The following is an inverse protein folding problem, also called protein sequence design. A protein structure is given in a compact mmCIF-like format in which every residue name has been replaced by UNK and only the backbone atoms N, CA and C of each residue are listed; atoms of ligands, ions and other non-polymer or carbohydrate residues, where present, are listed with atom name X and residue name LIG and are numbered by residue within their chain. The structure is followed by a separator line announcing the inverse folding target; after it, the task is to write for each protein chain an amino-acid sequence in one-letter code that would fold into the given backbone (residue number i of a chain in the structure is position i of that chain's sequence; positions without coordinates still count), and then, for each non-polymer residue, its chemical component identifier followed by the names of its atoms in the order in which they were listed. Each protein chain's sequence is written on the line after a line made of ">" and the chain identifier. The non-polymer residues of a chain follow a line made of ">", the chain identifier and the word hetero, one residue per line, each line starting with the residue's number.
data_IF_686084892390
#
_entry.id   IF_686084892390
#
_cell.length_a   1.000
_cell.length_b   1.000
_cell.length_c   1.000
_cell.angle_alpha   90.00
_cell.angle_beta   90.00
_cell.angle_gamma   90.00
#
_symmetry.space_group_name_H-M   'P 1'
#
loop_
_entity.id
_entity.type
_entity.pdbx_description
1 polymer ?
#
# COMPACT_ATOMS: atom_id res chain seq x y z
N UNK A 1 -60.32 5.64 2.53
CA UNK A 1 -59.85 6.16 1.27
C UNK A 1 -58.73 6.09 1.42
N UNK A 2 -58.14 5.27 0.75
CA UNK A 2 -56.15 5.05 0.96
C UNK A 2 -55.88 6.09 -0.54
N UNK A 3 -55.20 7.08 -0.04
CA UNK A 3 -54.72 7.77 -1.34
C UNK A 3 -53.86 7.30 -2.08
N UNK A 4 -53.71 6.40 -3.18
CA UNK A 4 -52.37 5.83 -4.01
C UNK A 4 -51.60 7.43 -4.24
N UNK A 5 -50.16 6.85 -4.08
CA UNK A 5 -49.06 8.04 -4.05
C UNK A 5 -48.62 7.45 -5.51
N UNK A 6 -49.20 7.67 -6.50
CA UNK A 6 -48.78 7.54 -8.20
C UNK A 6 -47.26 8.19 -8.21
N UNK A 7 -46.12 8.12 -7.97
CA UNK A 7 -45.22 8.75 -8.56
C UNK A 7 -45.15 8.73 -9.79
N UNK A 8 -45.08 9.77 -10.39
CA UNK A 8 -45.07 9.79 -11.84
C UNK A 8 -43.30 9.95 -12.26
N UNK A 9 -43.57 9.39 -13.49
CA UNK A 9 -41.98 9.26 -14.09
C UNK A 9 -42.27 10.48 -14.90
N UNK A 10 -41.62 11.22 -14.85
CA UNK A 10 -41.14 12.66 -15.04
C UNK A 10 -40.63 12.13 -16.87
N UNK A 11 -41.18 12.67 -17.67
CA UNK A 11 -40.36 12.81 -19.27
C UNK A 11 -39.00 13.11 -19.40
N UNK A 12 -37.64 12.47 -19.51
CA UNK A 12 -36.34 12.92 -19.99
C UNK A 12 -36.56 14.63 -20.29
N UNK A 13 -36.80 15.50 -20.70
CA UNK A 13 -36.71 16.75 -20.88
C UNK A 13 -37.27 17.27 -19.60
N UNK A 14 -37.83 16.95 -18.55
CA UNK A 14 -38.50 17.61 -17.80
C UNK A 14 -37.88 17.55 -16.67
N UNK A 15 -36.56 16.21 -16.62
CA UNK A 15 -35.60 15.81 -15.77
C UNK A 15 -34.63 16.79 -15.55
N UNK A 16 -34.36 16.81 -17.32
CA UNK A 16 -33.05 17.70 -17.61
C UNK A 16 -33.29 19.25 -17.35
N UNK A 17 -34.77 19.86 -17.09
CA UNK A 17 -34.98 21.13 -16.46
C UNK A 17 -35.04 21.17 -15.11
N UNK A 18 -34.51 20.20 -13.88
CA UNK A 18 -34.54 20.32 -13.12
C UNK A 18 -32.99 20.25 -12.24
N UNK A 19 -32.26 19.75 -13.11
CA UNK A 19 -30.51 19.32 -12.75
C UNK A 19 -29.81 20.07 -13.31
N UNK A 20 -28.71 20.67 -12.74
CA UNK A 20 -27.50 20.96 -13.30
C UNK A 20 -27.01 20.03 -14.57
N UNK A 21 -26.58 20.59 -15.89
CA UNK A 21 -25.21 19.34 -16.19
C UNK A 21 -24.27 19.34 -15.35
N UNK A 22 -23.98 20.07 -14.79
CA UNK A 22 -22.65 19.56 -14.16
C UNK A 22 -22.83 18.82 -12.39
N UNK A 23 -23.91 19.02 -12.18
CA UNK A 23 -24.58 18.07 -11.08
C UNK A 23 -24.82 16.35 -11.64
N UNK A 24 -25.50 16.17 -13.05
CA UNK A 24 -25.16 14.98 -13.71
C UNK A 24 -23.52 14.42 -13.99
N UNK A 25 -22.89 15.07 -14.57
CA UNK A 25 -20.96 15.58 -14.77
C UNK A 25 -20.86 14.28 -13.33
N UNK A 26 -21.09 14.69 -12.13
CA UNK A 26 -20.59 14.60 -11.36
C UNK A 26 -21.14 13.59 -10.48
N UNK A 27 -22.35 13.62 -10.59
CA UNK A 27 -23.16 11.65 -10.70
C UNK A 27 -22.54 10.78 -11.06
N UNK A 28 -22.23 11.20 -12.57
CA UNK A 28 -21.86 10.10 -13.41
C UNK A 28 -20.17 9.66 -12.69
N UNK A 29 -19.35 10.86 -12.07
CA UNK A 29 -17.73 10.73 -11.94
C UNK A 29 -18.10 10.31 -10.75
N UNK A 30 -19.02 9.86 -10.04
CA UNK A 30 -19.30 9.14 -8.63
C UNK A 30 -19.53 7.85 -8.72
N UNK A 31 -20.29 8.13 -9.91
CA UNK A 31 -21.19 6.01 -10.65
C UNK A 31 -20.80 6.40 -11.74
N UNK A 32 -20.05 5.84 -12.56
CA UNK A 32 -19.87 5.43 -14.13
C UNK A 32 -20.93 4.53 -14.44
N UNK A 33 -21.70 4.37 -13.64
CA UNK A 33 -23.18 3.29 -14.12
C UNK A 33 -24.43 4.01 -13.86
N UNK A 34 -24.14 5.07 -13.18
CA UNK A 34 -25.21 5.85 -12.76
C UNK A 34 -25.92 7.07 -14.38
N UNK A 35 -27.11 6.66 -14.56
CA UNK A 35 -27.93 7.32 -15.68
C UNK A 35 -29.08 8.07 -15.16
N UNK A 36 -28.93 8.98 -16.03
CA UNK A 36 -30.67 9.94 -15.82
C UNK A 36 -31.82 8.93 -15.12
N UNK A 37 -31.80 7.90 -15.58
CA UNK A 37 -32.69 7.00 -15.52
C UNK A 37 -33.12 6.40 -13.54
N UNK A 38 -31.79 6.61 -12.83
CA UNK A 38 -31.73 6.04 -11.19
C UNK A 38 -32.46 7.83 -10.73
N UNK A 39 -32.49 8.76 -11.47
CA UNK A 39 -32.99 10.32 -10.83
C UNK A 39 -34.80 9.73 -11.02
N UNK A 40 -35.48 10.31 -9.74
CA UNK A 40 -37.14 10.22 -9.31
C UNK A 40 -37.17 11.72 -9.16
N UNK A 41 -38.40 11.50 -8.99
CA UNK A 41 -39.07 13.18 -8.16
C UNK A 41 -40.20 12.39 -7.71
N UNK A 42 -39.83 13.34 -6.26
CA UNK A 42 -41.27 12.89 -5.48
C UNK A 42 -42.16 14.18 -5.45
N UNK A 43 -43.39 14.08 -6.29
CA UNK A 43 -44.58 14.83 -6.55
C UNK A 43 -45.03 15.95 -5.36
N UNK A 44 -45.18 15.26 -4.50
CA UNK A 44 -45.79 15.86 -3.07
C UNK A 44 -44.81 16.58 -2.68
N UNK A 45 -43.39 16.87 -2.81
CA UNK A 45 -42.30 17.50 -2.21
C UNK A 45 -42.36 18.19 -3.57
N UNK A 46 -42.19 18.21 -4.38
CA UNK A 46 -42.43 18.93 -5.88
C UNK A 46 -43.31 20.18 -5.73
N UNK A 47 -44.53 19.65 -5.68
CA UNK A 47 -45.53 20.22 -5.41
C UNK A 47 -45.89 21.10 -4.66
N UNK A 48 -45.24 21.30 -3.66
CA UNK A 48 -45.61 22.25 -2.11
C UNK A 48 -44.21 23.12 -2.32
N UNK A 49 -43.26 22.75 -2.86
CA UNK A 49 -41.89 23.68 -3.26
C UNK A 49 -41.48 24.25 -4.53
N UNK A 50 -43.12 24.51 -5.38
CA UNK A 50 -42.93 25.00 -6.45
C UNK A 50 -41.27 25.08 -7.43
N UNK A 51 -40.93 23.89 -7.56
CA UNK A 51 -39.77 23.81 -8.44
C UNK A 51 -38.51 24.82 -7.57
N UNK A 52 -37.05 23.96 -7.47
CA UNK A 52 -36.14 24.21 -7.32
C UNK A 52 -35.29 23.44 -8.23
N UNK A 53 -34.22 24.19 -8.69
CA UNK A 53 -33.42 23.87 -9.65
C UNK A 53 -31.81 23.39 -8.81
N UNK A 54 -31.83 22.22 -9.03
CA UNK A 54 -30.53 21.52 -8.23
C UNK A 54 -29.12 21.85 -9.09
N UNK A 55 -27.94 21.90 -8.56
CA UNK A 55 -26.65 22.43 -9.31
C UNK A 55 -25.62 22.47 -8.24
N UNK A 56 -24.51 22.65 -8.79
CA UNK A 56 -23.26 22.77 -8.14
C UNK A 56 -23.02 24.62 -7.56
N UNK A 57 -22.50 24.56 -6.59
CA UNK A 57 -22.15 26.48 -6.42
C UNK A 57 -21.06 26.19 -7.12
N UNK A 58 -20.63 27.94 -7.00
CA UNK A 58 -19.32 28.64 -7.85
C UNK A 58 -18.53 27.78 -8.12
N UNK A 59 -18.12 27.13 -7.11
CA UNK A 59 -16.49 26.64 -6.97
C UNK A 59 -16.46 25.20 -7.04
N UNK A 60 -17.40 24.65 -7.27
CA UNK A 60 -18.40 23.40 -7.13
C UNK A 60 -17.94 22.59 -5.82
N UNK A 61 -17.53 23.23 -4.84
CA UNK A 61 -17.32 22.48 -3.26
C UNK A 61 -18.51 22.15 -2.77
N UNK A 62 -20.23 22.67 -3.14
CA UNK A 62 -21.20 22.34 -2.20
C UNK A 62 -22.08 22.13 -3.23
N UNK A 63 -23.00 20.98 -2.72
CA UNK A 63 -24.50 21.10 -3.50
C UNK A 63 -25.38 22.54 -3.25
N UNK A 64 -26.06 23.02 -4.22
CA UNK A 64 -26.69 24.11 -3.89
C UNK A 64 -28.09 24.07 -4.35
N UNK A 65 -29.35 24.40 -4.12
CA UNK A 65 -30.79 24.54 -4.91
C UNK A 65 -31.23 26.26 -5.36
N UNK A 66 -31.87 26.16 -6.07
CA UNK A 66 -32.16 27.95 -6.64
C UNK A 66 -33.88 27.50 -6.58
N UNK A 67 -34.59 28.45 -5.69
CA UNK A 67 -36.33 28.15 -5.44
C UNK A 67 -36.37 29.25 -6.75
N UNK A 68 -37.65 28.65 -7.35
CA UNK A 68 -38.92 28.98 -8.37
C UNK A 68 -39.04 31.09 -8.02
N UNK A 69 -39.20 31.20 -7.15
CA UNK A 69 -39.51 32.66 -6.46
C UNK A 69 -38.59 33.27 -6.71
N UNK A 70 -37.09 32.63 -6.97
CA UNK A 70 -36.11 33.40 -7.51
C UNK A 70 -35.76 33.76 -8.79
N UNK A 71 -36.01 32.69 -9.61
CA UNK A 71 -36.01 32.45 -10.69
C UNK A 71 -36.82 33.67 -11.64
N UNK A 72 -38.44 33.98 -10.64
CA UNK A 72 -38.91 34.46 -11.48
C UNK A 72 -38.97 36.00 -11.28
N UNK A 73 -37.89 36.57 -10.75
CA UNK A 73 -37.55 37.82 -10.41
C UNK A 73 -36.81 38.76 -11.32
N UNK A 74 -36.41 37.60 -12.53
CA UNK A 74 -36.02 37.73 -13.82
C UNK A 74 -37.25 38.36 -14.81
N UNK A 75 -36.89 39.46 -15.15
CA UNK A 75 -38.19 39.59 -16.17
C UNK A 75 -37.25 38.62 -17.63
N UNK A 76 -37.69 37.52 -17.20
CA UNK A 76 -37.40 36.87 -18.79
C UNK A 76 -38.05 37.83 -20.00
N UNK A 77 -37.32 37.97 -21.26
CA UNK A 77 -38.04 38.94 -21.83
C UNK A 77 -38.92 38.27 -22.33
N UNK A 78 -40.64 38.86 -22.71
CA UNK A 78 -41.87 38.79 -22.84
C UNK A 78 -42.22 38.26 -24.21
N UNK A 79 -42.12 36.77 -24.61
CA UNK A 79 -43.31 36.52 -26.05
C UNK A 79 -42.21 36.58 -26.80
N UNK A 80 -42.03 34.96 -27.95
CA UNK A 80 -42.65 34.11 -28.80
C UNK A 80 -43.77 34.09 -29.01
N UNK A 81 -44.57 34.35 -30.03
CA UNK A 81 -46.00 33.35 -29.81
C UNK A 81 -45.80 31.96 -30.74
N UNK A 82 -46.01 31.32 -30.20
CA UNK A 82 -46.10 29.69 -30.84
C UNK A 82 -45.06 29.26 -31.43
N UNK A 83 -44.52 28.65 -30.14
CA UNK A 83 -43.89 27.60 -30.06
C UNK A 83 -43.32 27.46 -28.38
N UNK A 84 -43.33 26.22 -28.05
CA UNK A 84 -42.97 25.43 -27.19
C UNK A 84 -42.06 24.58 -27.63
N UNK A 85 -40.55 25.44 -27.17
CA UNK A 85 -39.26 24.60 -26.95
C UNK A 85 -38.56 25.64 -26.28
N UNK A 86 -38.85 27.11 -25.58
CA UNK A 86 -38.11 28.06 -25.36
C UNK A 86 -37.36 28.06 -23.79
N UNK A 87 -38.37 27.84 -23.00
CA UNK A 87 -37.99 27.11 -21.67
C UNK A 87 -36.58 26.41 -21.68
N UNK A 88 -35.92 25.60 -22.53
CA UNK A 88 -34.51 24.94 -22.52
C UNK A 88 -33.06 25.71 -23.18
N UNK A 89 -33.87 27.08 -23.89
CA UNK A 89 -33.00 27.59 -24.35
C UNK A 89 -32.56 28.91 -23.66
N UNK A 90 -33.55 28.82 -22.23
CA UNK A 90 -33.11 30.25 -21.49
C UNK A 90 -32.45 29.55 -19.97
N UNK A 91 -32.10 28.42 -19.61
CA UNK A 91 -31.18 27.44 -18.73
C UNK A 91 -30.15 26.66 -19.27
N UNK A 92 -29.77 26.92 -20.75
CA UNK A 92 -28.29 26.61 -21.60
C UNK A 92 -28.28 28.19 -20.93
N UNK A 93 -26.68 28.21 -20.24
CA UNK A 93 -26.47 28.14 -18.67
C UNK A 93 -27.10 29.54 -18.50
N UNK A 94 -26.91 29.11 -16.86
CA UNK A 94 -26.49 30.59 -16.04
C UNK A 94 -25.65 31.87 -17.03
N UNK A 95 -26.09 32.33 -18.35
CA UNK A 95 -25.57 33.81 -19.20
C UNK A 95 -26.04 34.80 -17.69
N UNK A 96 -25.63 34.94 -16.14
CA UNK A 96 -24.96 36.04 -15.52
C UNK A 96 -23.70 35.88 -15.64
N UNK A 97 -23.18 36.63 -16.65
CA UNK A 97 -21.54 36.41 -16.71
C UNK A 97 -20.90 36.82 -15.22
N UNK A 98 -21.22 36.83 -14.41
CA UNK A 98 -20.48 37.42 -13.16
C UNK A 98 -20.63 36.02 -12.31
N UNK A 99 -19.86 35.44 -11.87
CA UNK A 99 -19.03 34.74 -10.59
C UNK A 99 -20.43 35.09 -9.16
N UNK A 100 -20.43 36.70 -9.40
CA UNK A 100 -21.44 37.36 -8.17
C UNK A 100 -22.52 36.83 -8.33
N UNK A 101 -23.13 37.01 -9.29
CA UNK A 101 -24.55 36.60 -9.42
C UNK A 101 -24.68 34.98 -9.15
N UNK A 102 -24.27 34.26 -9.50
CA UNK A 102 -24.58 32.73 -9.21
C UNK A 102 -24.50 32.36 -7.90
N UNK A 103 -23.60 33.14 -7.17
CA UNK A 103 -23.27 32.62 -5.44
C UNK A 103 -24.98 33.48 -4.82
N UNK A 104 -24.95 34.61 -5.41
CA UNK A 104 -26.08 35.23 -4.84
C UNK A 104 -27.72 35.09 -4.48
N UNK A 105 -27.82 33.74 -5.47
CA UNK A 105 -28.85 33.33 -5.58
C UNK A 105 -29.36 31.68 -4.91
N UNK A 106 -28.16 31.22 -5.05
CA UNK A 106 -27.97 29.63 -4.65
C UNK A 106 -28.14 29.95 -3.21
N UNK A 107 -28.78 28.94 -2.60
CA UNK A 107 -28.96 28.46 -1.21
C UNK A 107 -27.95 26.87 -0.71
N UNK A 108 -26.62 27.53 -0.17
CA UNK A 108 -25.79 26.77 0.24
C UNK A 108 -26.59 25.80 1.41
N UNK A 109 -26.52 24.22 1.45
CA UNK A 109 -27.05 23.18 1.90
C UNK A 109 -26.67 22.22 2.28
N UNK A 110 -26.92 21.26 2.87
CA UNK A 110 -26.31 20.04 2.81
C UNK A 110 -27.25 19.06 1.87
N UNK A 111 -26.34 18.19 1.17
CA UNK A 111 -26.96 17.29 0.08
C UNK A 111 -28.07 16.61 0.55
N UNK A 112 -28.79 16.12 1.67
CA UNK A 112 -30.35 15.95 1.76
C UNK A 112 -30.80 16.97 1.87
N UNK A 113 -30.69 18.05 2.49
CA UNK A 113 -31.49 19.18 2.70
C UNK A 113 -31.63 19.29 1.09
N UNK A 114 -30.62 19.56 0.27
CA UNK A 114 -30.77 20.19 -1.27
C UNK A 114 -31.72 19.00 -2.27
N UNK A 115 -31.38 17.84 -1.96
CA UNK A 115 -32.67 16.92 -2.69
C UNK A 115 -34.15 16.83 -2.43
N UNK A 116 -34.05 16.88 -0.69
CA UNK A 116 -35.32 17.49 -0.40
C UNK A 116 -35.99 18.30 -1.12
N UNK A 117 -35.19 19.48 -1.17
CA UNK A 117 -35.72 21.02 -1.32
C UNK A 117 -35.95 20.84 -2.57
N UNK A 118 -35.73 20.00 -3.22
CA UNK A 118 -35.44 19.75 -5.07
C UNK A 118 -36.47 19.12 -5.04
N UNK A 119 -37.10 17.88 -4.76
CA UNK A 119 -37.73 16.89 -4.44
C UNK A 119 -36.76 16.05 -5.61
N UNK A 120 -36.05 16.02 -5.66
CA UNK A 120 -34.71 15.47 -6.68
C UNK A 120 -34.71 13.94 -5.84
N UNK A 121 -35.18 12.51 -5.94
CA UNK A 121 -34.81 11.42 -5.18
C UNK A 121 -33.44 10.72 -6.32
N UNK A 122 -32.63 10.18 -5.69
CA UNK A 122 -31.66 9.45 -6.16
C UNK A 122 -31.35 7.94 -5.21
N UNK A 123 -30.86 6.82 -5.54
CA UNK A 123 -30.22 5.83 -4.68
C UNK A 123 -29.28 6.62 -3.26
N UNK A 124 -30.00 6.01 -2.42
CA UNK A 124 -29.59 5.96 -1.32
C UNK A 124 -27.68 6.13 -1.21
N UNK A 125 -27.54 5.07 -1.59
CA UNK A 125 -25.98 5.21 -1.91
C UNK A 125 -25.31 6.26 -2.96
N UNK A 126 -25.91 6.56 -3.66
CA UNK A 126 -25.56 8.01 -4.11
C UNK A 126 -25.60 9.44 -3.06
N UNK A 127 -26.68 9.25 -2.33
CA UNK A 127 -26.37 10.31 -1.45
C UNK A 127 -25.05 10.35 -0.45
N UNK A 128 -25.12 9.30 0.18
CA UNK A 128 -23.70 8.99 0.77
C UNK A 128 -22.78 9.22 -0.21
N UNK A 129 -22.37 8.81 -0.99
CA UNK A 129 -21.45 8.96 -2.47
C UNK A 129 -21.25 11.04 -2.06
N UNK A 130 -22.15 11.92 -2.52
CA UNK A 130 -22.22 13.07 -2.52
C UNK A 130 -22.15 13.76 -1.09
N UNK A 131 -22.53 13.06 -0.06
CA UNK A 131 -22.18 13.38 1.36
C UNK A 131 -20.80 13.33 1.40
N UNK A 132 -20.21 12.59 1.30
CA UNK A 132 -18.85 12.09 1.44
C UNK A 132 -17.79 12.78 0.62
N UNK A 133 -18.51 13.45 -0.81
CA UNK A 133 -18.00 14.09 -1.72
C UNK A 133 -17.33 15.84 -1.18
N UNK A 134 -19.20 16.24 -0.80
CA UNK A 134 -19.25 17.35 -0.15
C UNK A 134 -18.20 17.99 1.13
N UNK A 135 -18.73 16.82 2.00
CA UNK A 135 -18.03 16.83 3.35
C UNK A 135 -16.44 16.58 3.41
N UNK A 136 -15.99 16.31 2.67
CA UNK A 136 -14.62 16.15 2.25
C UNK A 136 -13.63 17.14 2.92
N UNK A 137 -12.54 16.66 4.11
CA UNK A 137 -12.07 17.45 4.59
C UNK A 137 -11.06 18.44 3.23
N UNK A 138 -10.68 18.99 3.71
CA UNK A 138 -9.16 20.02 2.95
C UNK A 138 -8.07 18.87 2.92
N UNK A 139 -8.19 18.11 2.47
CA UNK A 139 -7.06 16.81 2.06
C UNK A 139 -5.87 17.81 1.85
N UNK A 140 -4.39 17.10 2.27
CA UNK A 140 -3.24 17.51 1.51
C UNK A 140 -2.79 16.34 1.18
N UNK A 141 -2.18 15.85 0.14
CA UNK A 141 -1.57 14.51 -0.15
C UNK A 141 -0.16 15.15 -0.61
N UNK A 142 0.93 14.73 -0.10
CA UNK A 142 2.11 14.44 -0.83
C UNK A 142 3.07 13.06 -0.98
N UNK A 143 3.71 13.19 -1.74
CA UNK A 143 5.07 12.30 -2.02
C UNK A 143 5.99 12.28 -0.97
N UNK A 144 6.32 11.28 -0.24
CA UNK A 144 7.83 11.03 0.19
C UNK A 144 8.32 10.01 -0.03
N UNK A 145 9.64 9.86 0.15
CA UNK A 145 10.69 8.88 -0.43
C UNK A 145 11.31 8.58 0.96
N UNK A 146 11.41 8.68 1.95
CA UNK A 146 11.97 9.22 3.39
C UNK A 146 10.70 8.85 4.52
N UNK A 147 11.17 7.96 5.56
CA UNK A 147 10.54 8.31 6.76
C UNK A 147 8.69 7.50 6.52
N UNK A 148 8.93 7.18 5.52
CA UNK A 148 7.65 6.03 5.41
C UNK A 148 7.57 4.88 6.49
N UNK A 149 8.15 4.51 7.35
CA UNK A 149 7.82 3.74 8.39
C UNK A 149 7.52 4.18 9.39
N UNK A 150 7.86 5.32 9.66
CA UNK A 150 6.91 6.60 10.75
C UNK A 150 5.40 6.57 10.30
N UNK A 151 5.25 6.32 9.21
CA UNK A 151 3.46 6.72 8.99
C UNK A 151 3.19 5.67 8.85
N UNK A 152 3.79 4.15 8.56
CA UNK A 152 3.05 2.87 8.56
C UNK A 152 2.87 2.42 10.49
N UNK A 153 4.08 2.98 11.41
CA UNK A 153 3.95 2.84 12.66
C UNK A 153 2.87 4.06 13.12
N UNK A 154 2.14 4.99 12.71
CA UNK A 154 1.07 5.81 13.36
C UNK A 154 -0.30 4.74 13.76
N UNK A 155 -0.78 5.05 15.21
CA UNK A 155 -2.04 4.68 14.96
C UNK A 155 -2.73 3.94 14.46
N UNK A 156 -3.62 3.25 14.09
CA UNK A 156 -4.99 2.71 13.42
C UNK A 156 -5.89 4.10 13.44
N UNK A 157 -6.04 4.72 12.24
CA UNK A 157 -7.52 5.59 12.35
C UNK A 157 -8.53 4.59 12.18
N UNK A 158 -9.57 5.27 12.68
CA UNK A 158 -11.12 4.79 12.74
C UNK A 158 -11.28 4.68 10.87
N UNK A 159 -11.90 3.27 11.09
CA UNK A 159 -12.92 3.23 9.76
C UNK A 159 -11.63 3.07 8.67
N UNK A 160 -12.50 2.77 7.47
CA UNK A 160 -11.50 2.00 6.42
C UNK A 160 -10.81 1.30 6.18
N UNK A 161 -10.17 1.42 5.11
CA UNK A 161 -9.45 0.16 4.26
C UNK A 161 -7.50 0.45 5.24
N UNK A 162 -8.23 1.66 5.51
CA UNK A 162 -6.50 2.33 6.01
C UNK A 162 -6.56 2.03 7.90
N UNK A 163 -7.99 1.96 8.67
CA UNK A 163 -7.96 1.55 9.74
C UNK A 163 -8.51 -0.35 10.09
N UNK A 164 -8.18 -0.63 8.65
CA UNK A 164 -8.51 -2.24 8.84
C UNK A 164 -7.19 -2.66 8.46
N UNK A 165 -6.27 -2.09 8.01
CA UNK A 165 -5.08 -2.50 7.23
C UNK A 165 -3.94 -3.18 8.65
N UNK A 166 -3.79 -4.28 7.93
CA UNK A 166 -2.98 -5.43 9.31
C UNK A 166 -1.32 -4.57 9.51
N UNK A 167 -1.13 -3.78 8.68
CA UNK A 167 0.18 -3.25 8.61
C UNK A 167 0.06 -1.62 9.27
N UNK A 168 -0.74 -1.27 9.42
CA UNK A 168 -0.96 0.01 10.28
C UNK A 168 -1.23 0.11 11.55
N UNK A 169 -0.10 0.76 12.57
CA UNK A 169 0.34 0.38 13.54
C UNK A 169 1.34 -0.40 13.96
N UNK A 170 2.04 -0.78 13.13
CA UNK A 170 3.08 -2.24 13.56
C UNK A 170 4.14 -1.59 13.82
N UNK A 171 4.96 -2.37 14.19
CA UNK A 171 6.38 -2.08 14.46
C UNK A 171 7.59 -1.12 13.64
N UNK A 172 8.00 -0.42 14.15
CA UNK A 172 8.47 0.86 12.57
C UNK A 172 9.66 -0.15 12.30
N UNK A 173 9.79 -1.19 12.94
CA UNK A 173 11.13 -1.75 12.08
C UNK A 173 11.00 -3.02 10.89
N UNK A 174 9.55 -3.26 10.95
CA UNK A 174 9.13 -4.40 9.52
C UNK A 174 9.13 -3.40 8.46
N UNK A 175 9.34 -1.94 8.86
CA UNK A 175 9.07 -1.31 7.09
C UNK A 175 10.67 -0.87 6.80
N UNK A 176 11.53 -1.55 7.30
CA UNK A 176 12.92 -0.68 6.67
C UNK A 176 13.03 -1.14 5.38
N UNK A 177 12.43 -1.69 4.46
CA UNK A 177 12.85 -1.99 2.94
C UNK A 177 12.13 -0.32 2.39
N UNK A 178 10.97 -0.13 2.94
CA UNK A 178 10.39 1.12 2.84
C UNK A 178 11.05 2.41 3.03
N UNK A 179 12.41 2.53 3.72
CA UNK A 179 12.79 3.76 4.24
C UNK A 179 14.29 3.69 3.54
N UNK A 180 14.77 2.45 3.33
CA UNK A 180 15.94 1.88 2.50
C UNK A 180 16.51 1.91 1.17
N UNK A 181 15.02 1.40 0.27
CA UNK A 181 15.03 1.39 -1.01
C UNK A 181 14.65 2.70 -1.98
N UNK A 182 15.49 3.16 -2.53
CA UNK A 182 15.57 4.08 -3.30
C UNK A 182 14.40 4.06 -4.39
N UNK A 183 13.78 2.52 -4.78
CA UNK A 183 12.92 2.40 -5.43
C UNK A 183 11.57 2.88 -5.38
N UNK A 184 11.29 2.67 -3.65
CA UNK A 184 10.23 2.79 -3.10
C UNK A 184 9.63 4.45 -2.58
N UNK A 185 8.69 4.61 -2.67
CA UNK A 185 8.24 5.72 -1.79
C UNK A 185 6.97 5.32 -1.57
N UNK A 186 5.99 6.85 -1.19
CA UNK A 186 4.55 6.72 -0.34
C UNK A 186 3.87 8.07 -0.58
N UNK A 187 2.83 8.24 -1.30
CA UNK A 187 1.40 8.83 -1.29
C UNK A 187 1.06 8.92 0.05
N UNK A 188 1.35 9.94 1.03
CA UNK A 188 0.36 10.47 2.12
C UNK A 188 -0.57 11.56 2.08
N UNK A 189 -1.65 11.02 2.12
CA UNK A 189 -3.03 11.89 2.98
C UNK A 189 -3.00 12.18 4.34
N UNK A 190 -3.23 13.50 4.52
CA UNK A 190 -3.37 14.18 5.20
C UNK A 190 -4.64 15.31 5.88
N UNK A 191 -5.57 15.26 6.29
CA UNK A 191 -6.20 15.94 6.20
C UNK A 191 -5.86 17.28 7.67
N UNK A 192 -6.88 18.57 7.59
CA UNK A 192 -6.34 19.89 7.88
C UNK A 192 -6.03 19.98 9.58
N UNK A 193 -5.86 19.21 10.25
CA UNK A 193 -5.45 18.64 11.54
C UNK A 193 -3.61 18.04 11.29
N UNK A 194 -3.57 17.39 10.16
CA UNK A 194 -2.07 16.76 9.90
C UNK A 194 -2.68 15.46 10.33
N UNK A 195 -4.07 14.92 10.63
CA UNK A 195 -4.11 13.33 10.84
C UNK A 195 -3.78 12.36 9.48
N UNK A 196 -3.33 10.92 9.80
CA UNK A 196 -3.13 10.33 8.51
C UNK A 196 -4.63 10.30 8.09
N UNK A 197 -5.28 10.02 6.91
CA UNK A 197 -6.40 9.67 6.62
C UNK A 197 -6.50 8.44 5.39
N UNK A 198 -4.90 8.88 4.73
CA UNK A 198 -4.97 7.59 3.61
C UNK A 198 -3.59 7.53 3.42
N UNK A 199 -3.18 6.86 2.65
CA UNK A 199 -1.70 6.25 2.05
C UNK A 199 -1.68 5.31 0.69
N UNK A 200 -0.62 5.53 0.25
CA UNK A 200 -0.22 4.35 -0.82
C UNK A 200 1.14 4.28 -1.26
N UNK A 201 1.58 3.10 -1.20
CA UNK A 201 3.42 2.53 -1.36
C UNK A 201 3.33 3.15 -2.81
N UNK A 202 4.43 3.14 -3.30
CA UNK A 202 4.90 4.20 -4.88
C UNK A 202 6.03 3.19 -5.38
N UNK A 203 6.07 2.83 -6.47
CA UNK A 203 7.07 1.74 -7.02
C UNK A 203 7.83 2.37 -8.47
N UNK A 204 9.00 2.50 -8.31
CA UNK A 204 9.61 2.99 -9.37
C UNK A 204 10.46 1.67 -9.85
N UNK A 205 9.51 1.29 -11.04
CA UNK A 205 9.43 -0.11 -11.24
C UNK A 205 10.90 -0.49 -12.89
N UNK A 206 11.58 -1.64 -13.24
CA UNK A 206 12.26 -1.45 -13.88
C UNK A 206 11.86 -1.07 -15.11
N UNK A 207 10.88 -0.73 -16.25
CA UNK A 207 10.79 -0.34 -16.85
C UNK A 207 10.34 1.07 -16.87
N UNK A 208 11.06 1.95 -16.15
CA UNK A 208 10.95 3.24 -16.06
C UNK A 208 10.01 4.27 -15.02
N UNK A 209 8.74 3.20 -15.51
CA UNK A 209 7.39 4.14 -14.65
C UNK A 209 7.44 3.94 -12.63
N UNK A 210 6.91 4.80 -12.77
CA UNK A 210 6.46 5.00 -11.55
C UNK A 210 5.02 4.24 -11.12
N UNK A 211 4.83 3.44 -10.21
CA UNK A 211 3.47 2.26 -9.96
C UNK A 211 3.00 2.92 -8.54
N UNK A 212 1.97 3.48 -8.30
CA UNK A 212 0.69 3.43 -7.42
C UNK A 212 0.14 2.41 -6.97
N UNK A 213 0.64 1.71 -5.85
CA UNK A 213 0.49 0.28 -4.99
C UNK A 213 -0.95 0.51 -4.80
N UNK A 214 -2.00 -0.50 -3.83
CA UNK A 214 -3.37 -0.05 -3.53
C UNK A 214 -3.56 0.89 -2.65
N UNK A 215 -4.48 1.78 -2.99
CA UNK A 215 -4.70 3.08 -1.98
C UNK A 215 -5.41 2.39 -0.88
N UNK A 216 -5.32 3.33 0.19
CA UNK A 216 -5.50 2.88 1.70
C UNK A 216 -5.68 3.99 2.02
N UNK A 217 -7.53 4.32 2.37
CA UNK A 217 -7.98 5.17 2.81
C UNK A 217 -9.10 5.16 4.15
N UNK A 218 -9.53 6.30 4.93
CA UNK A 218 -10.23 6.11 5.95
C UNK A 218 -11.63 6.21 5.25
N UNK A 219 -11.66 6.71 3.97
CA UNK A 219 -12.69 6.32 3.23
C UNK A 219 -12.62 6.15 1.50
N UNK A 220 -13.31 5.64 1.09
CA UNK A 220 -13.56 5.83 -0.87
C UNK A 220 -12.86 6.53 -0.88
N UNK A 221 -13.18 7.60 -0.75
CA UNK A 221 -12.91 9.05 -1.47
C UNK A 221 -11.41 9.02 -0.96
N UNK A 222 -11.05 9.34 -0.54
CA UNK A 222 -9.82 9.35 -0.05
C UNK A 222 -8.33 8.49 -0.71
N UNK A 223 -9.08 7.34 -1.01
CA UNK A 223 -8.71 6.35 -1.99
C UNK A 223 -8.58 7.32 -3.62
N UNK A 224 -9.56 7.56 -4.10
CA UNK A 224 -9.93 8.16 -4.98
C UNK A 224 -9.19 9.51 -5.49
N UNK A 225 -9.10 10.26 -4.27
CA UNK A 225 -8.01 11.41 -4.43
C UNK A 225 -6.43 11.01 -4.47
N UNK A 226 -6.28 10.35 -4.05
CA UNK A 226 -4.72 9.45 -3.99
C UNK A 226 -4.82 9.23 -5.51
N UNK A 227 -5.43 8.62 -6.21
CA UNK A 227 -5.49 7.42 -7.60
C UNK A 227 -5.73 9.34 -8.50
N UNK A 228 -5.94 10.47 -8.34
CA UNK A 228 -6.39 11.71 -9.04
C UNK A 228 -5.17 12.15 -8.73
N UNK A 229 -4.49 12.47 -7.23
CA UNK A 229 -3.06 12.68 -7.54
C UNK A 229 -2.19 12.05 -8.16
N UNK A 230 -2.07 10.69 -8.07
CA UNK A 230 -1.18 9.67 -8.76
C UNK A 230 -1.22 10.04 -10.59
N UNK A 231 -2.26 10.26 -10.80
CA UNK A 231 -2.56 10.58 -12.17
C UNK A 231 -2.27 11.43 -12.99
N UNK A 232 -2.39 13.22 -11.71
CA UNK A 232 -1.91 14.03 -11.76
C UNK A 232 -0.34 14.23 -12.27
N UNK A 233 0.23 13.36 -11.19
CA UNK A 233 1.58 13.28 -11.41
C UNK A 233 2.39 12.52 -11.85
N UNK A 234 1.74 11.76 -13.10
CA UNK A 234 2.35 10.95 -14.13
C UNK A 234 2.32 9.28 -13.81
N UNK A 235 2.06 9.57 -12.35
CA UNK A 235 2.10 7.53 -11.49
C UNK A 235 0.90 7.08 -12.30
N UNK A 236 1.10 5.27 -12.74
CA UNK A 236 0.24 4.62 -12.62
C UNK A 236 0.02 4.29 -11.74
N UNK A 237 -1.30 3.61 -11.50
CA UNK A 237 -1.92 3.31 -10.59
C UNK A 237 -2.58 1.77 -11.27
N UNK A 238 -2.75 0.70 -9.90
CA UNK A 238 -3.53 -0.13 -10.17
C UNK A 238 -4.62 -0.71 -10.32
N UNK A 239 -5.62 -0.93 -11.24
CA UNK A 239 -6.51 -0.72 -11.70
C UNK A 239 -7.60 -1.25 -10.73
N UNK A 240 -7.10 -2.56 -10.33
CA UNK A 240 -7.73 -3.24 -8.92
C UNK A 240 -7.29 -2.85 -7.87
N UNK A 241 -7.95 -1.99 -6.68
CA UNK A 241 -7.76 -1.44 -5.93
C UNK A 241 -7.97 -2.57 -4.24
N UNK A 242 -7.52 -3.73 -4.45
CA UNK A 242 -7.28 -4.94 -3.91
C UNK A 242 -5.90 -5.20 -3.87
N UNK A 243 -5.82 -6.68 -2.97
CA UNK A 243 -4.47 -7.73 -3.11
C UNK A 243 -4.38 -8.72 -3.90
N UNK A 244 -5.17 -8.82 -4.70
CA UNK A 244 -4.86 -9.59 -6.06
C UNK A 244 -4.06 -9.05 -6.64
N UNK A 245 -3.33 -9.95 -8.08
CA UNK A 245 -2.55 -9.53 -8.70
C UNK A 245 -3.12 -8.45 -9.67
N UNK A 246 -2.35 -7.24 -10.09
CA UNK A 246 -2.89 -6.10 -11.35
C UNK A 246 -3.85 -6.55 -12.38
N UNK A 247 -5.22 -6.28 -12.59
CA UNK A 247 -5.20 -6.03 -13.78
C UNK A 247 -4.25 -5.79 -15.09
N UNK A 248 -4.76 -4.03 -14.61
CA UNK A 248 -3.63 -3.36 -15.33
C UNK A 248 -3.14 -2.47 -14.45
N UNK A 249 -2.31 -1.60 -15.03
CA UNK A 249 -1.60 -0.47 -14.78
C UNK A 249 -2.18 0.88 -15.48
N UNK A 250 -2.85 1.53 -15.14
CA UNK A 250 -3.47 2.71 -15.67
C UNK A 250 -2.93 4.51 -15.28
N UNK A 251 -2.92 4.87 -16.32
CA UNK A 251 -2.32 6.56 -15.59
C UNK A 251 -3.51 7.53 -16.99
N UNK A 252 -4.40 8.21 -16.62
CA UNK A 252 -5.35 8.98 -17.45
C UNK A 252 -5.85 7.91 -18.59
N UNK A 253 -5.56 7.79 -20.29
CA UNK A 253 -6.05 7.34 -20.72
C UNK A 253 -4.71 6.43 -21.84
N UNK A 254 -4.14 5.97 -20.88
CA UNK A 254 -2.98 5.30 -21.02
C UNK A 254 -2.76 3.98 -19.84
N UNK A 255 -2.23 2.63 -20.92
CA UNK A 255 -1.88 1.69 -19.85
C UNK A 255 -0.16 1.42 -19.49
N UNK A 256 0.01 0.53 -18.84
CA UNK A 256 1.54 0.15 -19.25
C UNK A 256 1.85 -1.14 -20.50
N UNK A 257 2.22 -1.43 -21.06
CA UNK A 257 2.31 -2.46 -21.87
C UNK A 257 2.27 -3.94 -21.24
N UNK A 258 2.79 -3.74 -20.16
CA UNK A 258 2.92 -5.18 -19.47
C UNK A 258 2.49 -5.06 -18.29
N UNK A 259 1.44 -5.51 -17.74
CA UNK A 259 0.85 -5.84 -16.40
C UNK A 259 2.04 -6.56 -15.20
N UNK A 260 2.35 -7.32 -15.69
CA UNK A 260 4.31 -7.69 -15.05
C UNK A 260 4.99 -7.06 -14.96
N UNK A 261 5.34 -6.25 -13.56
CA UNK A 261 6.40 -5.17 -13.43
C UNK A 261 7.48 -6.00 -12.40
N UNK A 262 8.59 -5.53 -12.27
CA UNK A 262 9.60 -6.06 -11.62
C UNK A 262 10.63 -4.74 -11.08
N UNK A 263 10.74 -4.69 -9.84
CA UNK A 263 11.55 -3.73 -8.90
C UNK A 263 12.59 -4.46 -8.39
N UNK A 264 14.41 -4.27 -9.17
CA UNK A 264 15.59 -4.87 -8.30
C UNK A 264 15.65 -3.77 -7.24
N UNK A 265 16.18 -4.30 -6.44
CA UNK A 265 16.45 -3.75 -4.50
C UNK A 265 17.73 -3.82 -4.93
N UNK A 266 18.11 -2.68 -4.35
CA UNK A 266 19.78 -2.06 -3.94
C UNK A 266 20.56 -3.00 -3.38
N UNK A 267 19.39 -2.81 -1.95
CA UNK A 267 19.90 -3.66 -0.67
C UNK A 267 19.68 -5.27 -1.13
N UNK A 268 21.05 -6.13 -1.07
CA UNK A 268 20.36 -7.28 -1.06
C UNK A 268 19.53 -8.38 -0.44
N UNK A 269 19.54 -7.55 1.34
CA UNK A 269 18.79 -8.01 2.06
C UNK A 269 18.56 -7.36 3.31
N UNK A 270 17.20 -7.18 3.83
CA UNK A 270 16.43 -6.63 5.43
C UNK A 270 16.49 -7.49 6.01
N UNK A 271 16.33 -7.32 7.40
CA UNK A 271 16.19 -7.71 8.69
C UNK A 271 14.94 -8.35 8.94
N UNK A 272 13.98 -7.84 7.96
CA UNK A 272 11.96 -7.57 7.95
C UNK A 272 11.69 -7.03 6.85
N UNK A 273 10.56 -8.24 6.52
CA UNK A 273 9.75 -8.06 5.39
C UNK A 273 8.19 -7.38 5.90
N UNK A 274 7.53 -6.23 5.46
CA UNK A 274 6.03 -6.15 5.55
C UNK A 274 5.47 -6.91 5.02
N UNK A 275 4.23 -7.21 5.07
CA UNK A 275 3.12 -7.81 4.25
C UNK A 275 2.95 -6.87 3.14
N UNK A 276 3.18 -7.49 1.95
CA UNK A 276 3.39 -6.28 0.88
C UNK A 276 1.82 -7.17 -0.08
N UNK A 277 1.01 -6.26 -0.68
CA UNK A 277 0.01 -6.12 -1.62
C UNK A 277 0.24 -6.56 -3.05
N UNK A 278 1.08 -5.82 -3.36
CA UNK A 278 1.14 -6.36 -4.88
C UNK A 278 2.88 -6.13 -5.43
N UNK A 279 3.65 -6.08 -5.06
CA UNK A 279 5.11 -6.46 -4.96
C UNK A 279 5.48 -7.54 -4.23
N UNK A 280 5.11 -8.92 -3.91
CA UNK A 280 5.14 -9.80 -2.80
C UNK A 280 5.79 -10.63 -3.63
N UNK A 281 6.28 -10.98 -4.51
CA UNK A 281 7.13 -12.15 -4.92
C UNK A 281 8.51 -11.81 -4.83
N UNK A 282 8.97 -12.32 -4.11
CA UNK A 282 10.11 -11.47 -4.03
C UNK A 282 11.63 -12.88 -4.51
N UNK A 283 12.74 -12.69 -4.79
CA UNK A 283 13.81 -13.50 -5.42
C UNK A 283 14.85 -12.95 -4.49
N UNK A 284 15.51 -13.79 -3.46
CA UNK A 284 16.28 -13.35 -2.29
C UNK A 284 17.54 -13.30 -3.10
N UNK A 285 18.30 -13.97 -4.12
CA UNK A 285 19.29 -14.64 -4.86
C UNK A 285 19.40 -13.21 -5.54
N UNK A 286 18.73 -12.58 -6.08
CA UNK A 286 19.06 -11.39 -7.42
C UNK A 286 18.73 -9.93 -6.57
N UNK A 287 17.58 -10.30 -5.86
CA UNK A 287 16.72 -9.19 -4.95
C UNK A 287 15.31 -8.73 -6.12
N UNK A 288 14.60 -9.09 -6.65
CA UNK A 288 13.60 -8.96 -7.51
C UNK A 288 12.32 -9.12 -6.73
N UNK A 289 11.82 -8.56 -6.77
CA UNK A 289 10.57 -8.03 -5.90
C UNK A 289 8.89 -8.00 -7.44
N UNK A 290 8.74 -8.96 -8.04
CA UNK A 290 7.49 -9.16 -8.58
C UNK A 290 5.99 -9.02 -8.38
N UNK A 291 5.38 -8.38 -9.42
CA UNK A 291 3.45 -8.44 -9.07
C UNK A 291 3.06 -9.65 -9.12
N UNK A 292 4.05 -10.85 -9.65
CA UNK A 292 3.40 -11.85 -10.10
C UNK A 292 4.12 -13.15 -9.76
N UNK A 293 2.52 -14.34 -9.64
CA UNK A 293 3.30 -15.73 -9.17
C UNK A 293 4.37 -16.16 -10.03
N UNK A 294 4.06 -16.09 -11.60
CA UNK A 294 4.58 -16.68 -12.66
C UNK A 294 5.92 -16.03 -13.19
N UNK A 295 6.76 -16.27 -12.05
CA UNK A 295 8.20 -15.16 -12.11
C UNK A 295 9.22 -16.31 -11.01
N UNK A 296 10.42 -16.15 -11.50
CA UNK A 296 11.51 -16.93 -10.24
C UNK A 296 11.53 -16.45 -8.91
N UNK A 297 10.83 -16.56 -8.17
CA UNK A 297 10.84 -16.30 -6.61
C UNK A 297 11.12 -17.31 -5.76
N UNK A 298 11.24 -17.00 -4.71
CA UNK A 298 11.93 -18.46 -3.71
C UNK A 298 11.06 -17.84 -2.02
N UNK A 299 10.66 -16.53 -2.20
CA UNK A 299 10.02 -16.51 -1.07
C UNK A 299 8.76 -15.19 -1.53
N UNK A 300 7.46 -15.40 -0.78
CA UNK A 300 6.08 -14.39 -0.62
C UNK A 300 5.69 -13.52 0.64
N UNK A 301 6.04 -11.98 0.47
CA UNK A 301 5.78 -11.44 1.54
C UNK A 301 4.18 -10.92 1.75
N UNK A 302 3.87 -11.91 2.42
CA UNK A 302 2.13 -12.11 2.80
C UNK A 302 2.07 -12.52 4.38
N UNK A 303 3.01 -12.66 5.18
CA UNK A 303 2.82 -12.88 6.35
C UNK A 303 2.51 -11.10 7.25
N UNK A 304 1.57 -11.48 8.09
CA UNK A 304 1.46 -9.94 8.85
C UNK A 304 2.11 -9.78 10.14
N UNK A 305 3.25 -10.72 10.62
CA UNK A 305 3.55 -10.72 11.42
C UNK A 305 5.15 -9.99 11.37
N UNK A 306 5.63 -9.55 10.32
CA UNK A 306 6.72 -8.74 9.74
C UNK A 306 7.71 -9.68 9.09
N UNK A 307 7.56 -11.11 9.59
CA UNK A 307 8.15 -12.51 8.38
C UNK A 307 7.70 -12.91 7.11
N UNK A 308 8.07 -13.83 6.30
CA UNK A 308 7.76 -14.40 4.97
C UNK A 308 7.66 -15.87 5.67
N UNK A 309 7.00 -16.77 4.64
CA UNK A 309 7.02 -18.26 4.90
C UNK A 309 7.79 -18.82 4.75
N UNK A 310 8.74 -18.19 3.63
CA UNK A 310 9.81 -19.45 2.84
C UNK A 310 11.68 -19.03 3.08
N UNK A 311 11.92 -17.59 4.14
CA UNK A 311 12.91 -17.28 4.26
C UNK A 311 13.42 -18.42 6.07
N UNK A 312 14.48 -18.91 5.60
CA UNK A 312 15.20 -19.50 7.31
C UNK A 312 15.43 -18.39 8.18
N UNK A 313 15.78 -18.25 9.65
CA UNK A 313 16.01 -17.47 10.54
C UNK A 313 17.23 -17.38 10.82
N UNK A 314 18.43 -16.81 10.80
CA UNK A 314 19.35 -17.06 11.19
C UNK A 314 19.60 -16.44 12.84
N UNK A 315 19.44 -17.67 13.60
CA UNK A 315 19.87 -17.19 14.93
C UNK A 315 21.12 -16.79 15.45
N UNK A 316 22.12 -16.03 14.40
CA UNK A 316 23.24 -15.48 14.96
C UNK A 316 23.29 -13.73 14.70
N UNK A 317 22.75 -13.43 13.47
CA UNK A 317 22.86 -12.09 13.42
C UNK A 317 21.38 -11.70 13.19
N UNK A 318 20.38 -12.30 13.51
CA UNK A 318 18.89 -12.01 13.72
C UNK A 318 18.19 -11.55 12.37
N UNK A 319 18.53 -11.87 11.21
CA UNK A 319 18.40 -11.44 10.05
C UNK A 319 17.87 -13.17 9.29
N UNK A 320 16.77 -12.92 8.44
CA UNK A 320 16.15 -13.55 7.47
C UNK A 320 17.05 -13.98 6.13
N UNK A 321 17.24 -15.35 5.52
CA UNK A 321 17.88 -15.80 4.34
C UNK A 321 16.81 -16.75 3.58
N UNK A 322 17.24 -16.76 2.35
CA UNK A 322 16.53 -17.89 2.04
C UNK A 322 17.30 -19.51 2.25
N UNK A 323 16.00 -20.36 2.53
CA UNK A 323 15.94 -21.73 3.14
C UNK A 323 17.35 -22.55 2.75
N UNK A 324 17.62 -22.03 1.31
CA UNK A 324 19.25 -22.64 0.88
C UNK A 324 20.22 -22.26 1.64
N UNK A 325 20.51 -21.11 1.91
CA UNK A 325 21.44 -20.08 2.78
C UNK A 325 21.50 -20.35 4.06
N UNK A 326 20.73 -21.31 4.69
CA UNK A 326 20.82 -21.22 6.25
C UNK A 326 21.35 -22.96 6.40
N UNK A 327 22.20 -23.26 7.50
CA UNK A 327 22.56 -24.48 7.84
C UNK A 327 22.22 -24.72 9.49
N UNK A 328 22.20 -25.73 9.54
CA UNK A 328 21.93 -26.21 11.25
C UNK A 328 22.81 -26.31 11.75
N UNK A 329 23.71 -25.81 12.26
CA UNK A 329 25.22 -26.49 13.33
C UNK A 329 24.73 -25.90 14.50
N UNK A 330 25.29 -26.88 15.40
CA UNK A 330 25.42 -26.66 16.96
C UNK A 330 23.70 -26.51 17.46
N UNK A 331 23.20 -26.89 16.83
CA UNK A 331 21.96 -26.67 17.29
C UNK A 331 21.05 -25.65 16.98
N UNK A 332 21.50 -24.87 16.06
CA UNK A 332 21.41 -23.38 16.01
C UNK A 332 21.30 -23.54 14.39
N UNK A 333 19.93 -22.33 13.83
CA UNK A 333 20.25 -22.05 11.91
C UNK A 333 21.07 -20.82 11.97
N UNK A 334 21.95 -21.06 11.24
CA UNK A 334 22.91 -19.90 11.23
C UNK A 334 23.12 -19.97 9.37
N UNK A 335 23.31 -18.40 8.69
CA UNK A 335 23.74 -18.48 7.39
C UNK A 335 24.59 -18.63 6.90
N UNK A 336 25.08 -19.01 5.72
CA UNK A 336 26.10 -19.50 4.87
C UNK A 336 27.70 -18.32 5.36
N UNK A 337 26.92 -16.63 5.24
CA UNK A 337 28.05 -15.74 6.18
C UNK A 337 28.58 -16.23 7.65
N UNK A 338 27.77 -16.14 8.47
CA UNK A 338 27.98 -16.99 10.14
C UNK A 338 28.79 -17.59 9.82
N UNK A 339 27.83 -18.57 9.38
CA UNK A 339 28.91 -20.20 9.28
C UNK A 339 30.47 -20.17 8.78
N UNK A 340 30.69 -19.32 7.84
CA UNK A 340 32.20 -19.50 7.53
C UNK A 340 33.10 -18.43 8.28
N UNK A 341 32.19 -17.51 8.79
CA UNK A 341 32.74 -16.56 9.85
C UNK A 341 33.06 -17.49 11.31
N UNK A 342 31.87 -18.18 11.67
CA UNK A 342 31.97 -18.51 13.40
C UNK A 342 32.69 -20.01 13.38
N UNK A 343 32.16 -20.80 12.62
CA UNK A 343 32.78 -22.23 12.05
C UNK A 343 33.93 -22.86 11.57
N UNK A 344 34.24 -23.92 11.53
CA UNK A 344 35.51 -24.83 10.68
C UNK A 344 35.46 -26.15 11.38
N UNK A 345 35.71 -26.97 10.20
CA UNK A 345 36.09 -28.32 10.53
C UNK A 345 37.17 -28.84 10.79
N UNK A 346 36.43 -29.98 12.09
CA UNK A 346 37.67 -30.48 12.82
C UNK A 346 38.44 -31.90 11.78
N UNK A 347 39.50 -31.40 12.05
CA UNK A 347 40.45 -32.35 10.75
C UNK A 347 40.58 -34.18 11.27
N UNK A 348 40.19 -34.04 12.67
CA UNK A 348 39.47 -35.64 12.69
C UNK A 348 38.61 -36.27 12.54
N UNK A 349 37.52 -35.43 12.90
CA UNK A 349 35.59 -36.57 12.84
C UNK A 349 35.32 -35.74 12.07
N UNK A 350 35.77 -34.51 10.73
CA UNK A 350 34.85 -33.85 10.33
C UNK A 350 34.02 -33.08 10.82
N UNK A 351 33.48 -33.10 11.38
CA UNK A 351 31.94 -31.98 11.63
C UNK A 351 32.80 -30.98 12.07
N UNK A 352 31.57 -29.91 11.97
CA UNK A 352 31.73 -28.62 12.05
C UNK A 352 31.59 -27.73 13.47
N UNK A 353 32.31 -26.93 14.28
CA UNK A 353 32.39 -26.56 15.31
C UNK A 353 32.63 -25.27 15.34
N UNK A 354 32.04 -23.99 16.11
CA UNK A 354 32.47 -23.06 16.29
C UNK A 354 33.71 -22.88 16.41
N UNK A 355 34.66 -21.50 16.10
CA UNK A 355 36.39 -21.25 15.98
C UNK A 355 36.47 -21.47 17.71
N UNK A 356 35.75 -21.09 18.42
CA UNK A 356 36.56 -21.05 20.25
C UNK A 356 36.51 -22.41 20.50
N UNK A 357 36.10 -22.92 19.47
CA UNK A 357 35.86 -24.72 20.66
C UNK A 357 36.82 -25.67 19.60
N UNK A 358 37.79 -24.79 18.84
CA UNK A 358 39.03 -26.02 18.36
C UNK A 358 40.18 -25.11 18.86
N UNK A 359 41.03 -26.57 19.20
CA UNK A 359 42.14 -26.57 19.86
C UNK A 359 43.30 -26.81 18.46
N UNK A 360 44.57 -26.01 18.43
CA UNK A 360 45.24 -26.32 17.60
C UNK A 360 46.16 -27.74 17.91
N UNK A 361 46.62 -28.81 17.65
CA UNK A 361 47.22 -29.97 17.44
C UNK A 361 48.52 -30.43 16.53
N UNK A 362 49.16 -30.71 16.47
CA UNK A 362 50.88 -30.96 16.17
C UNK A 362 50.22 -31.29 14.78
N UNK A 363 51.21 -30.21 13.77
CA UNK A 363 51.29 -31.00 12.52
C UNK A 363 50.24 -30.15 11.69
N UNK A 364 49.61 -28.70 11.84
CA UNK A 364 48.91 -27.73 11.58
C UNK A 364 47.61 -28.18 11.48
N UNK A 365 47.03 -29.26 12.49
CA UNK A 365 45.71 -30.00 12.55
C UNK A 365 44.89 -28.76 13.80
N UNK A 366 43.23 -28.63 13.35
CA UNK A 366 42.52 -28.12 14.54
C UNK A 366 41.54 -29.06 14.63
N UNK A 367 41.33 -29.54 16.01
CA UNK A 367 40.68 -30.64 16.38
C UNK A 367 39.87 -29.76 17.57
N UNK A 368 38.49 -30.63 17.41
CA UNK A 368 37.61 -30.17 18.23
C UNK A 368 37.75 -30.76 19.84
N UNK A 369 37.08 -30.11 20.58
CA UNK A 369 36.76 -30.33 22.20
C UNK A 369 37.09 -31.97 22.47
N UNK A 370 35.98 -32.65 21.73
CA UNK A 370 35.46 -33.88 21.93
C UNK A 370 36.67 -35.09 21.68
N UNK A 371 37.43 -34.77 20.01
CA UNK A 371 38.24 -35.31 19.96
C UNK A 371 39.63 -35.01 20.43
N UNK A 372 39.83 -34.29 21.05
CA UNK A 372 41.19 -33.82 21.95
C UNK A 372 40.75 -34.61 23.37
N UNK A 373 40.06 -34.01 23.87
CA UNK A 373 39.63 -35.23 25.04
C UNK A 373 39.71 -36.77 24.91
N UNK A 374 39.31 -37.32 23.90
CA UNK A 374 39.40 -38.78 23.82
C UNK A 374 40.33 -39.41 22.86
N UNK A 375 41.00 -38.81 21.58
CA UNK A 375 41.93 -39.12 20.85
C UNK A 375 43.35 -38.31 20.73
N UNK A 376 42.98 -37.35 22.14
CA UNK A 376 44.89 -36.45 22.39
C UNK A 376 44.98 -36.67 23.12
N UNK A 377 46.69 -36.48 23.08
CA UNK A 377 47.54 -35.77 24.72
C UNK A 377 48.21 -34.59 24.58
N UNK A 378 48.46 -34.31 25.93
CA UNK A 378 48.93 -33.27 25.72
C UNK A 378 51.12 -33.84 25.90
N UNK A 379 51.57 -33.45 25.00
CA UNK A 379 53.27 -33.47 25.45
C UNK A 379 53.76 -32.65 26.17
N UNK A 380 54.76 -33.65 27.59
CA UNK A 380 55.02 -32.90 28.50
C UNK A 380 56.02 -31.57 28.85
N UNK A 381 56.55 -32.10 27.06
CA UNK A 381 57.96 -30.84 27.05
C UNK A 381 57.53 -30.11 26.24
N UNK A 382 57.14 -29.84 25.04
CA UNK A 382 56.18 -28.70 25.00
C UNK A 382 55.05 -28.47 25.10
N UNK A 383 54.21 -28.53 25.39
CA UNK A 383 52.63 -28.57 25.89
C UNK A 383 51.83 -28.63 24.57
N UNK A 384 52.40 -29.71 23.23
CA UNK A 384 51.18 -29.81 21.96
C UNK A 384 50.63 -30.88 22.20
N UNK A 385 49.08 -30.48 21.70
CA UNK A 385 48.32 -31.93 21.54
C UNK A 385 48.70 -32.74 20.45
N UNK A 386 49.09 -34.14 20.97
CA UNK A 386 48.86 -34.92 20.24
C UNK A 386 48.23 -35.94 19.73
N UNK A 387 48.21 -37.09 18.54
CA UNK A 387 47.50 -37.94 18.55
C UNK A 387 47.89 -39.40 19.64
N UNK A 388 46.71 -40.03 20.45
CA UNK A 388 47.48 -40.87 20.95
C UNK A 388 48.00 -42.51 20.52
N UNK A 389 48.14 -42.35 19.28
CA UNK A 389 48.92 -43.12 18.33
C UNK A 389 49.80 -42.72 17.71
N UNK A 390 50.63 -41.41 18.10
CA UNK A 390 51.92 -41.14 17.65
C UNK A 390 52.35 -40.88 19.29
N UNK A 391 52.14 -40.20 20.13
CA UNK A 391 52.78 -40.07 21.28
C UNK A 391 53.42 -41.18 21.88
N UNK A 392 54.69 -41.20 22.68
CA UNK A 392 55.79 -41.94 23.53
C UNK A 392 55.70 -42.14 24.54
N UNK A 393 55.28 -43.47 25.45
CA UNK A 393 54.77 -42.91 26.67
C UNK A 393 56.26 -43.50 27.47
N UNK A 394 56.37 -42.90 28.46
CA UNK A 394 57.96 -43.59 29.10
C UNK A 394 57.23 -43.44 30.92
N UNK A 395 57.82 -43.80 31.58
CA UNK A 395 57.71 -43.80 33.27
C UNK A 395 58.07 -42.51 34.02
N UNK A 396 58.33 -41.51 33.15
CA UNK A 396 58.91 -39.77 33.26
C UNK A 396 57.71 -39.13 32.09
N UNK A 397 56.72 -39.44 31.72
CA UNK A 397 56.06 -38.21 30.94
C UNK A 397 55.60 -39.24 29.22
N UNK A 398 54.47 -38.53 29.01
CA UNK A 398 54.11 -38.36 27.38
C UNK A 398 54.93 -37.78 26.74
N UNK A 399 55.70 -37.96 25.76
CA UNK A 399 56.43 -36.95 24.69
C UNK A 399 56.17 -37.47 23.43
N UNK A 400 56.12 -35.89 22.56
CA UNK A 400 55.66 -36.05 21.27
C UNK A 400 57.10 -36.90 20.26
N UNK A 401 56.53 -36.82 18.97
CA UNK A 401 58.03 -37.65 18.17
C UNK A 401 59.04 -36.35 18.05
N UNK A 402 58.48 -34.93 17.74
CA UNK A 402 59.00 -33.84 17.29
C UNK A 402 59.95 -33.46 18.76
N UNK A 403 59.81 -33.77 20.40
CA UNK A 403 60.63 -33.33 21.32
C UNK A 403 61.45 -34.73 21.18
N UNK A 404 61.27 -35.99 20.90
CA UNK A 404 62.30 -36.91 21.01
C UNK A 404 63.38 -36.77 19.92
N UNK A 405 63.06 -36.57 18.29
CA UNK A 405 63.72 -36.12 17.40
C UNK A 405 64.86 -35.14 17.89
N UNK A 406 64.25 -33.92 18.36
CA UNK A 406 64.84 -32.77 18.39
C UNK A 406 66.02 -33.13 19.97
N UNK A 407 65.64 -34.40 21.00
CA UNK A 407 66.64 -34.58 21.77
C UNK A 407 67.87 -35.78 21.67
N UNK A 408 67.92 -35.89 20.15
CA UNK A 408 69.07 -37.27 19.41
C UNK A 408 70.13 -35.96 19.64
N UNK A 409 71.23 -36.05 20.27
CA UNK A 409 72.36 -35.21 20.65
C UNK A 409 73.47 -35.09 18.75
#
# INVERSE_FOLDING_TARGET
>A
MSQNTDNKTLELPEIINAVSSEFLHLLKHLDPDFTIENITFDDKAAIDRKGAFLGLNNDQSRLAYIPIARLNRFTLPSALPNSNPIFMELLLPYNVGSKSLRSSFAVQTTVRRALTATGVMIPESMIVKLEQHFNTPDISISHISEGIAAIYALPKPDGGSLGSSCMQGCNKNWFEIYDNEPAIGCLVAKDNEGQLVGRAITWQVDSGATCCDRCYGTSSYIEEAIVAYAQKNGMYYKSNNNMDTPESWVCNNSTLPSVCQTVTLKQEEYHHYPYMDTFKYLNTYNGELNCFDDCNHDAELTSTNGYHNNLGYCERCDTHYSSDRIRYVDHMDVCDDCFDEYYTSCDQCDEYVHRDKITPAQGDRYVCQDCLDNDYVCCDECTSYVHTDDIYRFDCGDICPKCIEGARP
#
